data_IF_893789581094
#
_entry.id   IF_893789581094
#
_cell.length_a   1.000
_cell.length_b   1.000
_cell.length_c   1.000
_cell.angle_alpha   90.00
_cell.angle_beta   90.00
_cell.angle_gamma   90.00
#
_symmetry.space_group_name_H-M   'P 1'
#
loop_
_entity.id
_entity.type
_entity.pdbx_description
1 polymer ?
#
# COMPACT_ATOMS: atom_id res chain seq x y z
N UNK A 1 -17.10 16.59 8.47
CA UNK A 1 -17.53 16.71 10.33
C UNK A 1 -18.51 15.81 11.06
N UNK A 2 -19.32 14.88 9.74
CA UNK A 2 -20.88 14.02 10.18
C UNK A 2 -19.93 12.89 10.56
N UNK A 3 -19.34 12.58 10.09
CA UNK A 3 -18.83 10.65 10.11
C UNK A 3 -18.29 10.67 12.50
N UNK A 4 -17.87 11.58 13.10
CA UNK A 4 -17.15 11.65 14.27
C UNK A 4 -18.87 11.16 15.10
N UNK A 5 -19.95 11.37 15.12
CA UNK A 5 -21.01 11.05 16.00
C UNK A 5 -20.72 10.45 17.15
N UNK A 6 -20.35 8.63 16.87
CA UNK A 6 -20.85 7.60 17.59
C UNK A 6 -20.05 7.03 18.71
N UNK A 7 -18.83 7.75 18.99
CA UNK A 7 -17.63 6.83 19.49
C UNK A 7 -16.60 7.60 20.32
N UNK A 8 -16.47 9.05 19.75
CA UNK A 8 -15.04 9.54 20.49
C UNK A 8 -15.36 10.45 21.48
N UNK A 9 -14.69 10.23 22.58
CA UNK A 9 -14.69 11.11 23.52
C UNK A 9 -13.77 12.25 22.83
N UNK A 10 -14.65 13.76 23.21
CA UNK A 10 -14.39 15.14 23.21
C UNK A 10 -13.12 15.57 23.55
N UNK A 11 -11.62 15.00 23.91
CA UNK A 11 -10.64 15.34 24.05
C UNK A 11 -9.99 16.08 23.47
N UNK A 12 -8.60 17.16 23.73
CA UNK A 12 -7.60 18.01 23.06
C UNK A 12 -7.26 16.52 22.12
N UNK A 13 -6.95 15.69 22.49
CA UNK A 13 -5.94 14.49 21.60
C UNK A 13 -7.16 13.87 20.31
N UNK A 14 -8.26 13.59 20.55
CA UNK A 14 -9.15 13.50 19.70
C UNK A 14 -9.58 14.37 18.21
N UNK A 15 -9.59 15.46 18.66
CA UNK A 15 -9.83 16.65 18.15
C UNK A 15 -8.83 17.33 16.84
N UNK A 16 -7.40 16.98 18.08
CA UNK A 16 -6.30 17.56 16.97
C UNK A 16 -5.52 16.45 16.36
N UNK A 17 -5.71 14.72 16.37
CA UNK A 17 -5.37 13.64 15.21
C UNK A 17 -6.82 13.78 14.64
N UNK A 18 -7.56 14.00 14.66
CA UNK A 18 -9.01 14.26 13.59
C UNK A 18 -8.84 15.42 13.16
N UNK A 19 -8.49 16.56 13.06
CA UNK A 19 -8.16 17.85 12.90
C UNK A 19 -8.10 17.44 11.04
N UNK A 20 -8.38 18.46 10.28
CA UNK A 20 -8.26 18.55 9.14
C UNK A 20 -6.76 18.78 8.23
N UNK A 21 -5.96 20.13 9.38
CA UNK A 21 -4.49 20.05 9.29
C UNK A 21 -3.38 18.12 9.31
N UNK A 22 -3.77 17.90 10.23
CA UNK A 22 -3.52 16.40 10.63
C UNK A 22 -3.98 15.38 9.02
N UNK A 23 -5.31 15.39 8.90
CA UNK A 23 -5.41 14.43 7.80
C UNK A 23 -4.64 14.27 6.55
N UNK A 24 -4.97 16.06 6.35
CA UNK A 24 -3.74 16.88 4.84
C UNK A 24 -2.47 16.65 5.06
N UNK A 25 -1.80 16.28 6.63
CA UNK A 25 -0.47 15.78 6.72
C UNK A 25 -0.08 14.55 6.41
N UNK A 26 -0.91 13.69 7.02
CA UNK A 26 -1.11 11.84 7.01
C UNK A 26 -0.94 11.87 5.04
N UNK A 27 -2.11 12.60 4.60
CA UNK A 27 -1.91 12.54 3.10
C UNK A 27 -0.57 13.08 2.35
N UNK A 28 -0.39 14.34 2.63
CA UNK A 28 0.86 14.21 1.97
C UNK A 28 2.05 13.08 2.49
N UNK A 29 2.16 12.66 3.50
CA UNK A 29 3.04 11.70 4.20
C UNK A 29 2.99 10.86 3.53
N UNK A 30 2.09 9.91 3.59
CA UNK A 30 1.39 9.12 2.25
C UNK A 30 2.05 9.28 0.92
N UNK A 31 2.14 10.04 0.44
CA UNK A 31 2.23 9.71 -1.15
C UNK A 31 3.85 10.22 -1.12
N UNK A 32 4.30 10.62 -0.38
CA UNK A 32 6.07 10.64 0.11
C UNK A 32 6.51 9.92 0.20
N UNK A 33 5.94 9.12 1.45
CA UNK A 33 6.81 7.41 2.06
C UNK A 33 6.51 6.45 0.41
N UNK A 34 5.39 6.35 -0.25
CA UNK A 34 5.13 5.54 -1.52
C UNK A 34 5.95 5.97 -2.48
N UNK A 35 6.41 7.30 -2.43
CA UNK A 35 7.70 7.66 -3.66
C UNK A 35 8.70 6.61 -3.19
N UNK A 36 9.17 7.08 -2.30
CA UNK A 36 10.36 6.56 -1.38
C UNK A 36 10.54 5.15 -1.28
N UNK A 37 9.54 4.67 -0.50
CA UNK A 37 9.31 3.27 -0.84
C UNK A 37 9.28 2.44 -2.40
N UNK A 38 8.50 3.13 -3.25
CA UNK A 38 8.90 2.45 -4.82
C UNK A 38 10.49 2.63 -5.20
N UNK A 39 11.15 3.21 -4.31
CA UNK A 39 12.90 3.95 -4.97
C UNK A 39 12.71 5.21 -6.07
N UNK A 40 11.22 5.99 -5.88
CA UNK A 40 11.22 7.12 -6.20
C UNK A 40 10.56 7.31 -8.21
N UNK A 41 10.03 6.17 -7.72
CA UNK A 41 9.07 5.50 -9.47
C UNK A 41 7.73 5.78 -9.22
N UNK A 42 7.05 5.99 -8.63
CA UNK A 42 5.37 5.76 -8.45
C UNK A 42 5.36 7.03 -7.49
N UNK A 43 4.62 7.40 -8.47
CA UNK A 43 3.80 9.11 -7.92
C UNK A 43 2.31 8.65 -7.85
N UNK A 44 1.70 8.65 -6.26
CA UNK A 44 0.51 8.42 -6.24
C UNK A 44 -0.66 9.89 -6.07
N UNK A 45 -1.68 9.97 -6.47
CA UNK A 45 -3.09 10.73 -6.13
C UNK A 45 -3.22 10.63 -4.46
N UNK A 46 -3.66 11.85 -4.30
CA UNK A 46 -4.61 12.06 -2.64
C UNK A 46 -5.42 10.81 -2.66
N UNK A 47 -5.41 9.95 -1.48
CA UNK A 47 -6.14 8.92 -1.47
C UNK A 47 -7.87 9.39 -0.89
N UNK A 48 -8.81 8.22 -0.29
CA UNK A 48 -9.93 8.71 0.11
C UNK A 48 -9.93 9.31 1.65
N UNK A 49 -10.36 10.56 1.68
CA UNK A 49 -10.09 11.03 2.88
C UNK A 49 -11.29 10.43 4.05
N UNK A 50 -12.51 9.61 3.67
CA UNK A 50 -13.57 8.77 4.41
C UNK A 50 -12.70 7.66 4.88
N UNK A 51 -11.76 6.76 3.61
CA UNK A 51 -11.38 5.93 4.01
C UNK A 51 -10.09 6.02 5.48
N UNK A 52 -9.33 7.00 4.68
CA UNK A 52 -8.40 7.78 6.02
C UNK A 52 -8.68 7.45 6.91
N UNK A 53 -9.99 8.23 7.40
CA UNK A 53 -10.32 8.19 8.18
C UNK A 53 -10.83 7.03 9.59
N UNK A 54 -11.53 6.51 8.51
CA UNK A 54 -11.95 4.67 8.98
C UNK A 54 -10.37 4.13 9.63
N UNK A 55 -9.50 4.14 9.00
CA UNK A 55 -8.00 3.62 9.66
C UNK A 55 -7.39 4.43 10.38
N UNK A 56 -7.57 5.97 10.47
CA UNK A 56 -7.45 6.45 11.75
C UNK A 56 -7.91 6.17 13.05
N UNK A 57 -9.47 6.25 12.92
CA UNK A 57 -10.16 5.77 13.61
C UNK A 57 -9.90 3.98 14.51
N UNK A 58 -9.61 3.34 13.91
CA UNK A 58 -9.92 2.04 13.78
C UNK A 58 -8.01 1.67 15.02
N UNK A 59 -6.92 2.77 14.04
CA UNK A 59 -5.80 2.96 14.77
C UNK A 59 -5.94 3.73 16.13
N UNK A 60 -6.95 4.63 16.68
CA UNK A 60 -6.98 5.85 17.78
C UNK A 60 -7.64 4.76 18.75
N UNK A 61 -8.50 3.79 18.31
CA UNK A 61 -9.13 3.19 19.01
C UNK A 61 -8.17 2.25 20.09
N UNK A 62 -7.68 1.16 18.91
CA UNK A 62 -6.95 0.29 19.31
C UNK A 62 -5.03 1.09 20.42
N UNK A 63 -4.87 1.88 19.61
CA UNK A 63 -3.47 2.26 20.45
C UNK A 63 -3.68 4.00 21.30
N UNK A 64 -4.28 4.58 21.35
CA UNK A 64 -4.53 5.81 21.55
C UNK A 64 -4.60 5.52 23.42
N UNK A 65 -3.59 6.44 24.15
CA UNK A 65 -3.26 6.62 25.76
C UNK A 65 -3.73 7.53 26.28
N UNK A 66 -4.90 8.32 25.51
CA UNK A 66 -5.79 9.21 26.17
C UNK A 66 -5.47 10.03 27.00
N UNK A 67 -3.90 10.36 27.02
CA UNK A 67 -3.44 11.16 28.13
C UNK A 67 -3.40 13.10 28.07
N UNK A 68 -3.87 13.91 29.06
CA UNK A 68 -3.94 15.01 28.39
C UNK A 68 -2.55 16.03 28.49
N UNK A 69 -1.47 15.20 28.80
CA UNK A 69 -0.19 15.73 28.37
C UNK A 69 0.12 14.94 27.37
N UNK A 70 1.09 15.54 27.04
CA UNK A 70 1.99 15.36 25.22
C UNK A 70 1.56 14.76 24.10
N UNK A 71 0.33 15.55 24.13
CA UNK A 71 -0.74 15.21 22.55
C UNK A 71 0.22 15.09 21.37
N UNK A 72 1.30 16.38 21.29
CA UNK A 72 2.22 15.68 20.54
C UNK A 72 2.93 14.93 19.83
N UNK A 73 3.22 14.38 21.01
CA UNK A 73 3.79 12.75 20.84
C UNK A 73 2.94 11.81 20.56
N UNK A 74 1.86 12.18 21.40
CA UNK A 74 0.87 10.78 21.22
C UNK A 74 0.51 10.92 19.49
N UNK A 75 0.26 12.16 18.75
CA UNK A 75 -0.30 12.77 17.64
C UNK A 75 0.72 11.63 16.83
N UNK A 76 2.15 11.80 16.86
CA UNK A 76 2.94 11.34 16.27
C UNK A 76 3.34 10.21 16.34
N UNK A 77 2.86 9.46 17.58
CA UNK A 77 2.93 7.79 17.45
C UNK A 77 1.73 7.30 16.59
N UNK A 78 0.64 7.80 17.31
CA UNK A 78 -0.32 7.32 16.37
C UNK A 78 -0.48 7.73 14.96
N UNK A 79 -0.02 8.48 14.05
CA UNK A 79 0.51 9.27 12.74
C UNK A 79 1.46 8.25 12.25
N UNK A 80 2.48 7.94 12.77
CA UNK A 80 3.06 6.18 12.92
C UNK A 80 2.66 5.62 12.14
N UNK A 81 1.95 5.14 12.93
CA UNK A 81 1.22 3.75 12.92
C UNK A 81 0.22 3.47 11.63
N UNK A 82 -0.69 4.97 11.63
CA UNK A 82 -1.15 5.21 10.36
C UNK A 82 -0.57 4.88 8.89
N UNK A 83 0.87 5.42 8.89
CA UNK A 83 1.35 5.68 8.41
C UNK A 83 2.06 4.57 7.49
N UNK A 84 2.81 3.66 8.61
CA UNK A 84 3.37 2.21 8.41
C UNK A 84 1.80 1.71 7.95
N UNK A 85 1.35 1.16 8.42
CA UNK A 85 -0.05 0.76 7.84
C UNK A 85 -0.42 1.02 6.36
N UNK A 86 -0.96 2.48 6.14
CA UNK A 86 -1.33 2.73 4.99
C UNK A 86 -0.07 2.74 3.86
N UNK A 87 0.64 3.02 3.90
CA UNK A 87 2.11 3.11 3.14
C UNK A 87 2.06 1.34 2.55
N UNK A 88 2.18 0.48 3.64
CA UNK A 88 2.74 -1.02 2.99
C UNK A 88 1.74 -1.47 1.84
N UNK A 89 -0.02 -1.28 2.64
CA UNK A 89 -0.75 -1.57 1.88
C UNK A 89 -1.32 -0.31 0.16
N UNK A 90 -1.34 0.37 0.16
CA UNK A 90 -1.11 1.12 -1.09
C UNK A 90 0.22 0.78 -1.99
N UNK A 91 1.33 0.34 -1.49
CA UNK A 91 2.53 0.39 -1.96
C UNK A 91 2.29 -1.26 -2.82
N UNK A 92 1.76 -2.30 -2.17
CA UNK A 92 1.50 -3.69 -2.62
C UNK A 92 0.08 -3.55 -4.00
N UNK A 93 -0.52 -2.71 -3.15
CA UNK A 93 -2.18 -2.22 -4.50
C UNK A 93 -1.20 -1.59 -5.95
N UNK A 94 -0.07 -0.41 -5.69
CA UNK A 94 0.21 -0.09 -6.54
C UNK A 94 1.20 -1.15 -7.74
N UNK A 95 1.71 -2.30 -7.43
CA UNK A 95 2.54 -3.10 -8.01
C UNK A 95 1.65 -3.81 -8.41
N UNK A 96 0.20 -4.29 -7.58
CA UNK A 96 -0.82 -5.09 -8.29
C UNK A 96 -1.38 -4.48 -9.58
N UNK A 97 -1.73 -3.21 -9.34
CA UNK A 97 -2.18 -2.48 -10.57
C UNK A 97 -1.17 -2.27 -11.53
N UNK A 98 -0.23 -2.24 -11.59
CA UNK A 98 1.33 -2.02 -12.79
C UNK A 98 1.25 -3.54 -13.38
N UNK A 99 0.92 -4.54 -12.13
CA UNK A 99 0.94 -5.48 -12.98
C UNK A 99 -0.05 -6.27 -14.12
N UNK A 100 -1.08 -5.90 -13.49
CA UNK A 100 -2.59 -6.25 -14.03
C UNK A 100 -2.65 -4.92 -15.29
N UNK A 101 -2.00 -3.82 -15.36
CA UNK A 101 -1.90 -2.70 -16.32
C UNK A 101 -0.91 -3.90 -17.41
N UNK A 102 0.27 -4.55 -17.46
CA UNK A 102 1.20 -4.99 -18.33
C UNK A 102 -0.10 -5.95 -18.77
N UNK A 103 -0.34 -6.91 -17.75
CA UNK A 103 -1.20 -8.19 -18.21
C UNK A 103 -2.15 -8.00 -18.77
N UNK A 104 -2.71 -6.94 -19.15
CA UNK A 104 -4.19 -6.44 -19.95
C UNK A 104 -3.59 -5.87 -21.38
N UNK A 105 -2.41 -4.99 -21.13
CA UNK A 105 -2.10 -4.53 -23.01
C UNK A 105 -1.23 -5.33 -23.25
N UNK A 106 -0.22 -6.50 -23.10
CA UNK A 106 0.34 -7.72 -23.68
C UNK A 106 -0.16 -8.65 -24.36
N UNK A 107 0.15 -9.58 -25.03
CA UNK A 107 -0.66 -11.06 -25.42
C UNK A 107 -0.24 -11.66 -24.28
N UNK A 108 -1.04 -12.76 -23.82
CA UNK A 108 -0.44 -13.36 -22.72
C UNK A 108 0.49 -14.32 -23.76
N UNK A 109 1.66 -14.68 -22.54
CA UNK A 109 2.76 -15.79 -23.00
C UNK A 109 1.57 -17.43 -23.27
N UNK A 110 2.12 -17.77 -24.42
CA UNK A 110 1.76 -19.14 -24.55
C UNK A 110 2.73 -19.84 -24.26
N UNK A 111 1.91 -21.04 -23.16
CA UNK A 111 2.87 -22.32 -22.43
C UNK A 111 3.63 -22.45 -23.76
N UNK A 112 5.16 -23.23 -23.66
CA UNK A 112 5.62 -23.84 -24.77
C UNK A 112 4.84 -25.02 -24.41
N UNK A 113 5.48 -26.02 -25.27
CA UNK A 113 4.70 -27.87 -25.56
C UNK A 113 5.88 -28.04 -24.60
N UNK A 114 5.20 -28.76 -23.96
CA UNK A 114 6.13 -30.06 -22.91
C UNK A 114 7.37 -30.33 -23.66
N UNK A 115 8.47 -30.35 -23.67
CA UNK A 115 9.69 -30.73 -24.12
C UNK A 115 10.23 -32.11 -23.43
N UNK A 116 10.33 -32.69 -24.74
CA UNK A 116 10.77 -34.98 -24.31
C UNK A 116 12.22 -34.80 -23.66
N UNK A 117 11.64 -34.87 -22.63
CA UNK A 117 13.03 -35.49 -21.40
C UNK A 117 13.74 -37.01 -21.87
N UNK A 118 13.57 -37.55 -22.91
CA UNK A 118 13.93 -38.84 -23.14
C UNK A 118 15.54 -38.91 -23.97
N UNK A 119 15.91 -39.10 -23.79
CA UNK A 119 17.49 -39.24 -25.04
C UNK A 119 17.38 -40.26 -26.01
N UNK A 120 15.86 -41.03 -26.02
CA UNK A 120 15.69 -41.92 -27.02
C UNK A 120 15.31 -41.29 -28.57
N UNK A 121 16.11 -41.40 -29.41
CA UNK A 121 15.86 -40.72 -30.66
C UNK A 121 16.83 -39.38 -30.71
N UNK A 122 17.99 -38.94 -29.76
CA UNK A 122 18.37 -37.74 -30.26
C UNK A 122 19.84 -38.22 -30.63
N UNK A 123 20.14 -39.99 -30.63
CA UNK A 123 21.52 -39.94 -31.61
C UNK A 123 20.98 -41.00 -32.70
N UNK A 124 21.22 -39.68 -34.38
CA UNK A 124 20.66 -39.87 -35.40
C UNK A 124 22.23 -40.15 -36.13
N UNK A 125 22.36 -40.87 -36.80
CA UNK A 125 23.71 -40.94 -37.59
C UNK A 125 23.06 -40.45 -38.96
N UNK A 126 24.15 -38.84 -39.17
CA UNK A 126 24.15 -37.97 -40.06
C UNK A 126 24.53 -38.77 -41.03
N UNK A 127 23.80 -39.26 -42.56
CA UNK A 127 24.27 -39.72 -43.79
C UNK A 127 25.16 -38.84 -44.20
N UNK A 128 26.39 -39.98 -44.66
CA UNK A 128 27.38 -39.39 -44.82
C UNK A 128 27.05 -38.74 -46.77
N UNK A 129 27.02 -37.23 -47.10
CA UNK A 129 27.16 -37.30 -48.40
C UNK A 129 28.55 -37.97 -49.37
N UNK A 130 28.14 -39.11 -49.83
CA UNK A 130 29.10 -39.08 -50.90
C UNK A 130 29.33 -38.07 -51.91
#
# INVERSE_FOLDING_TARGET
MEELKGIQYNTPLSKAFFSRENIDALQTNIRYNVWLSSGKKHIIGKQNDSELVVIMRSIFLQNSKNRNSNILSQIKDLNKIVLDYTVDKIVTQVKQYISYKNDISNPRQIMDHSVNTSIRGSRQLEQNPW
#
